data_IF_009885351646
#
_entry.id   IF_009885351646
#
_cell.length_a   1.000
_cell.length_b   1.000
_cell.length_c   1.000
_cell.angle_alpha   90.00
_cell.angle_beta   90.00
_cell.angle_gamma   90.00
#
_symmetry.space_group_name_H-M   'P 1'
#
loop_
_entity.id
_entity.type
_entity.pdbx_description
1 polymer ?
#
# COMPACT_ATOMS: atom_id res chain seq x y z
N UNK A 1 1.47 -6.81 -14.39
CA UNK A 1 2.16 -5.42 -14.03
C UNK A 1 1.08 -4.31 -14.95
N UNK A 2 -0.27 -3.97 -14.69
CA UNK A 2 -1.13 -3.55 -16.14
C UNK A 2 -0.42 -2.00 -16.40
N UNK A 3 -0.20 -1.42 -15.29
CA UNK A 3 0.37 0.41 -15.33
C UNK A 3 1.24 0.19 -16.06
N UNK A 4 2.68 -0.49 -15.98
CA UNK A 4 3.93 -1.06 -16.49
C UNK A 4 3.84 -1.09 -18.30
N UNK A 5 2.88 -1.76 -18.89
CA UNK A 5 2.52 -1.98 -19.99
C UNK A 5 1.55 -0.87 -20.85
N UNK A 6 0.79 -0.01 -19.45
CA UNK A 6 0.17 1.53 -20.24
C UNK A 6 1.31 3.01 -20.09
N UNK A 7 2.70 2.38 -19.90
CA UNK A 7 3.09 3.71 -20.04
C UNK A 7 3.79 3.65 -21.93
N UNK A 8 3.08 5.01 -21.83
CA UNK A 8 3.56 5.28 -23.41
C UNK A 8 5.16 5.19 -23.78
N UNK A 9 5.62 4.30 -24.39
CA UNK A 9 7.31 4.19 -24.56
C UNK A 9 7.95 5.14 -25.00
N UNK A 10 6.50 6.16 -25.90
CA UNK A 10 7.15 7.62 -26.49
C UNK A 10 7.23 8.83 -25.46
N UNK A 11 7.16 8.44 -24.35
CA UNK A 11 7.34 9.22 -23.73
C UNK A 11 8.81 9.74 -22.83
N UNK A 12 9.02 8.05 -23.08
CA UNK A 12 10.62 8.56 -22.41
C UNK A 12 11.55 8.86 -23.63
N UNK A 13 10.92 8.06 -25.00
CA UNK A 13 11.95 8.42 -26.37
C UNK A 13 12.02 10.41 -26.13
N UNK A 14 10.48 10.65 -26.30
CA UNK A 14 10.42 11.41 -26.70
C UNK A 14 11.53 12.76 -25.54
N UNK A 15 11.44 12.57 -23.92
CA UNK A 15 12.65 13.16 -23.08
C UNK A 15 14.07 13.22 -23.88
N UNK A 16 14.64 12.08 -24.09
CA UNK A 16 15.62 11.46 -24.33
C UNK A 16 15.84 12.65 -25.65
N UNK A 17 15.19 13.13 -26.71
CA UNK A 17 15.28 13.55 -27.97
C UNK A 17 15.04 14.98 -27.27
N UNK A 18 14.46 15.44 -26.30
CA UNK A 18 14.45 16.67 -25.61
C UNK A 18 15.81 17.37 -25.21
N UNK A 19 17.09 16.00 -24.69
CA UNK A 19 18.62 16.43 -24.41
C UNK A 19 17.89 15.89 -23.08
N UNK A 20 17.13 15.20 -22.79
CA UNK A 20 17.09 15.07 -21.54
C UNK A 20 18.42 13.49 -20.64
N UNK A 21 18.85 13.70 -20.10
CA UNK A 21 19.94 12.32 -19.75
C UNK A 21 19.05 11.30 -19.44
N UNK A 22 19.45 9.72 -19.82
CA UNK A 22 18.30 8.92 -18.99
C UNK A 22 18.33 8.81 -17.46
N UNK A 23 18.92 9.24 -16.38
CA UNK A 23 18.92 9.17 -15.62
C UNK A 23 17.57 9.96 -14.92
N UNK A 24 17.91 11.28 -15.79
CA UNK A 24 17.12 12.57 -15.74
C UNK A 24 15.13 12.33 -15.82
N UNK A 25 15.70 11.27 -17.36
CA UNK A 25 14.14 11.09 -17.90
C UNK A 25 13.43 10.06 -16.86
N UNK A 26 14.67 8.96 -16.26
CA UNK A 26 13.74 8.11 -15.67
C UNK A 26 12.65 8.67 -14.22
N UNK A 27 13.70 9.54 -13.02
CA UNK A 27 13.37 9.87 -11.94
C UNK A 27 12.70 11.22 -12.86
N UNK A 28 11.74 11.99 -13.53
CA UNK A 28 11.33 13.11 -14.04
C UNK A 28 10.00 12.71 -14.88
N UNK A 29 9.92 11.82 -15.72
CA UNK A 29 9.19 11.25 -16.19
C UNK A 29 8.32 10.13 -16.26
N UNK A 30 9.61 8.97 -15.97
CA UNK A 30 8.84 7.72 -15.62
C UNK A 30 8.43 7.44 -13.96
N UNK A 31 9.57 7.72 -13.27
CA UNK A 31 8.91 7.55 -11.48
C UNK A 31 7.52 8.06 -10.98
N UNK A 32 7.44 9.41 -11.41
CA UNK A 32 5.94 10.01 -11.44
C UNK A 32 4.72 9.41 -11.97
N UNK A 33 5.07 8.81 -13.20
CA UNK A 33 4.15 8.32 -13.95
C UNK A 33 3.52 6.46 -13.52
N UNK A 34 4.30 6.03 -12.90
CA UNK A 34 4.12 4.82 -12.37
C UNK A 34 4.44 4.40 -10.68
N UNK A 35 4.31 6.30 -10.30
CA UNK A 35 4.48 6.74 -8.44
C UNK A 35 2.57 6.38 -7.99
N UNK A 36 1.85 6.22 -9.20
CA UNK A 36 0.16 5.86 -8.39
C UNK A 36 0.34 4.30 -8.88
N UNK A 37 0.79 3.72 -9.59
CA UNK A 37 1.06 2.11 -9.71
C UNK A 37 1.65 1.57 -8.08
N UNK A 38 3.31 2.18 -7.71
CA UNK A 38 4.32 1.93 -6.56
C UNK A 38 2.89 1.96 -5.41
N UNK A 39 2.39 3.18 -5.17
CA UNK A 39 1.51 3.08 -4.02
C UNK A 39 0.09 2.22 -4.19
N UNK A 40 -0.38 1.84 -5.07
CA UNK A 40 -1.40 1.08 -5.20
C UNK A 40 -0.60 -0.79 -4.39
N UNK A 41 0.75 -0.88 -5.34
CA UNK A 41 1.60 -1.96 -5.05
C UNK A 41 2.34 -2.01 -3.82
N UNK A 42 2.56 -1.10 -3.33
CA UNK A 42 2.55 -0.89 -1.60
C UNK A 42 1.60 -0.98 -1.08
N UNK A 43 0.31 -0.78 -0.88
CA UNK A 43 -0.89 -0.74 -0.29
C UNK A 43 -1.08 -2.18 -0.26
N UNK A 44 -1.35 -3.19 -1.68
CA UNK A 44 -1.31 -4.64 -1.35
C UNK A 44 -0.02 -5.23 -0.68
N UNK A 45 0.81 -5.10 -0.56
CA UNK A 45 2.07 -5.70 0.05
C UNK A 45 1.77 -5.76 1.22
N UNK A 46 1.31 -4.22 2.21
CA UNK A 46 1.24 -3.73 3.38
C UNK A 46 -0.28 -5.32 3.60
N UNK A 47 -0.93 -4.89 3.18
CA UNK A 47 -2.35 -5.43 3.22
C UNK A 47 -1.75 -7.10 4.07
N UNK A 48 -1.23 -7.88 2.48
CA UNK A 48 -0.94 -9.09 2.74
C UNK A 48 -0.34 -9.01 3.91
N UNK A 49 0.82 -8.18 4.22
CA UNK A 49 2.11 -8.83 5.37
C UNK A 49 1.01 -8.45 6.78
N UNK A 50 0.23 -7.77 6.66
CA UNK A 50 -1.21 -7.79 7.68
C UNK A 50 -1.68 -8.91 8.24
N UNK A 51 -1.97 -9.09 6.71
CA UNK A 51 -2.62 -10.99 6.99
C UNK A 51 -2.33 -12.19 7.06
N UNK A 52 -1.10 -11.94 7.24
CA UNK A 52 -0.30 -13.52 7.07
C UNK A 52 0.07 -14.27 8.56
N UNK A 53 -0.74 -14.30 9.08
CA UNK A 53 -0.97 -14.82 10.56
C UNK A 53 -0.75 -16.24 10.22
N UNK A 54 -1.67 -16.74 9.40
CA UNK A 54 -1.55 -18.43 8.87
C UNK A 54 -0.43 -19.02 8.89
N UNK A 55 0.43 -18.29 7.65
CA UNK A 55 1.40 -18.83 7.06
C UNK A 55 2.86 -18.75 8.19
N UNK A 56 2.61 -17.38 8.90
CA UNK A 56 3.48 -17.36 9.78
C UNK A 56 3.15 -18.04 11.26
N UNK A 57 1.84 -18.70 11.82
CA UNK A 57 2.08 -19.18 12.50
C UNK A 57 2.48 -20.46 12.47
N UNK A 58 2.34 -21.11 11.33
CA UNK A 58 2.73 -22.32 10.74
C UNK A 58 4.20 -22.30 10.28
N UNK A 59 4.95 -20.93 10.31
CA UNK A 59 6.38 -21.30 9.37
C UNK A 59 7.69 -20.76 11.06
N UNK A 60 7.08 -19.99 11.76
CA UNK A 60 7.26 -19.43 12.92
C UNK A 60 7.42 -20.41 13.99
N UNK A 61 9.41 -20.49 14.35
CA UNK A 61 10.01 -21.34 14.90
C UNK A 61 9.71 -20.78 16.77
N UNK A 62 9.93 -21.53 17.74
CA UNK A 62 10.34 -21.49 19.37
C UNK A 62 10.44 -19.98 19.53
N UNK A 63 10.08 -18.85 20.00
CA UNK A 63 10.16 -17.72 20.57
C UNK A 63 10.60 -16.40 19.43
N UNK A 64 9.70 -16.53 18.35
CA UNK A 64 9.77 -15.45 17.47
C UNK A 64 7.97 -15.36 17.41
N UNK A 65 7.24 -14.28 17.36
CA UNK A 65 6.13 -13.93 17.69
C UNK A 65 5.95 -12.34 16.93
N UNK A 66 5.03 -12.64 15.56
CA UNK A 66 4.83 -11.36 15.25
C UNK A 66 3.13 -10.99 16.20
N UNK A 67 2.95 -9.82 15.81
CA UNK A 67 1.62 -9.15 16.10
C UNK A 67 0.14 -9.97 16.18
N UNK A 68 0.27 -10.65 15.42
CA UNK A 68 -0.77 -11.73 15.04
C UNK A 68 -0.99 -12.76 15.69
N UNK A 69 0.76 -13.46 15.96
CA UNK A 69 0.96 -14.74 16.81
C UNK A 69 0.65 -14.49 18.41
N UNK A 70 1.07 -12.89 18.06
CA UNK A 70 0.76 -12.58 20.12
C UNK A 70 -0.77 -12.30 20.43
N UNK A 71 -1.61 -11.54 19.63
CA UNK A 71 -2.92 -11.60 19.61
C UNK A 71 -3.67 -12.93 19.72
N UNK A 72 -3.22 -13.91 18.61
CA UNK A 72 -3.58 -15.03 18.79
C UNK A 72 -3.67 -16.15 20.23
N UNK A 73 -2.83 -15.96 20.84
CA UNK A 73 -2.04 -16.84 22.02
C UNK A 73 -2.12 -16.26 23.13
N UNK A 74 -2.23 -14.38 23.17
CA UNK A 74 -2.94 -14.20 24.08
C UNK A 74 -5.03 -14.69 24.47
N UNK A 75 -5.63 -14.47 23.16
CA UNK A 75 -6.73 -14.99 23.17
C UNK A 75 -7.18 -16.72 23.60
N UNK A 76 -5.74 -16.91 23.45
CA UNK A 76 -5.98 -18.69 23.91
C UNK A 76 -5.66 -18.86 25.15
N UNK A 77 -4.96 -17.60 26.12
CA UNK A 77 -4.87 -17.87 27.35
C UNK A 77 -6.26 -17.12 27.92
N UNK A 78 -7.21 -16.80 27.71
CA UNK A 78 -8.49 -16.31 28.01
C UNK A 78 -8.74 -14.76 27.32
N UNK A 79 -9.83 -14.45 27.20
CA UNK A 79 -10.07 -12.62 26.74
C UNK A 79 -9.84 -11.89 27.83
N UNK A 80 -8.50 -11.57 27.32
CA UNK A 80 -7.96 -9.94 28.40
C UNK A 80 -9.06 -8.96 27.59
N UNK A 81 -9.53 -7.91 28.23
CA UNK A 81 -9.84 -6.19 27.96
C UNK A 81 -8.68 -5.82 26.66
N UNK A 82 -7.14 -6.01 27.02
CA UNK A 82 -5.89 -5.83 26.60
C UNK A 82 -6.43 -5.85 25.05
N UNK A 83 -7.23 -6.79 24.67
CA UNK A 83 -6.81 -7.42 22.90
C UNK A 83 -8.24 -7.09 22.32
N UNK A 84 -9.11 -6.82 23.25
CA UNK A 84 -10.24 -5.76 22.87
C UNK A 84 -9.97 -4.50 22.20
N UNK A 85 -9.06 -3.78 23.51
CA UNK A 85 -8.72 -2.15 23.17
C UNK A 85 -7.97 -2.33 22.07
N UNK A 86 -6.63 -3.30 21.53
CA UNK A 86 -6.15 -3.54 21.00
C UNK A 86 -6.86 -3.59 19.48
N UNK A 87 -7.59 -4.66 19.38
CA UNK A 87 -8.61 -4.86 17.99
C UNK A 87 -9.41 -3.62 17.49
N UNK A 88 -10.02 -2.85 18.32
CA UNK A 88 -10.70 -1.75 18.33
C UNK A 88 -9.73 -0.38 17.64
N UNK A 89 -8.45 -0.27 18.50
CA UNK A 89 -6.98 0.66 17.71
C UNK A 89 -7.10 -0.10 16.47
N UNK A 90 -6.45 -1.13 16.04
CA UNK A 90 -6.66 -1.79 14.57
C UNK A 90 -7.46 -1.05 13.80
N UNK A 91 -8.91 -1.93 14.15
CA UNK A 91 -10.20 -1.49 13.67
C UNK A 91 -9.88 0.31 13.11
N UNK A 92 -10.41 0.77 13.89
CA UNK A 92 -10.02 2.60 14.04
C UNK A 92 -8.86 3.32 13.08
N UNK A 93 -7.78 2.14 13.06
CA UNK A 93 -6.87 2.67 12.05
C UNK A 93 -6.93 2.77 10.66
N UNK A 94 -7.20 1.44 10.36
CA UNK A 94 -7.90 0.96 9.45
C UNK A 94 -9.15 1.65 9.18
N UNK A 95 -9.95 1.80 9.02
CA UNK A 95 -11.10 2.78 9.04
C UNK A 95 -10.24 4.64 8.55
N UNK A 96 -9.66 4.87 9.53
CA UNK A 96 -8.64 6.13 9.37
C UNK A 96 -8.43 5.82 8.10
N UNK A 97 -7.64 5.00 7.52
CA UNK A 97 -6.76 5.19 6.44
C UNK A 97 -7.40 5.18 5.33
N UNK A 98 -8.29 4.74 5.23
CA UNK A 98 -9.85 4.27 4.36
C UNK A 98 -10.92 5.93 4.04
N UNK A 99 -10.60 6.59 5.24
CA UNK A 99 -11.34 8.01 5.15
C UNK A 99 -10.28 8.65 4.21
N UNK A 100 -9.39 8.68 4.67
CA UNK A 100 -8.17 9.60 4.17
C UNK A 100 -7.71 9.29 2.58
N UNK A 101 -7.92 7.55 1.92
CA UNK A 101 -7.71 7.57 0.30
C UNK A 101 -9.24 7.76 0.25
N UNK A 102 -10.23 7.89 0.51
CA UNK A 102 -11.45 8.01 0.02
C UNK A 102 -11.64 9.55 -0.52
N UNK A 103 -11.35 10.26 0.72
CA UNK A 103 -11.34 11.57 0.54
C UNK A 103 -9.78 12.53 -0.43
N UNK A 104 -8.62 11.38 -0.52
CA UNK A 104 -7.67 12.04 -1.97
C UNK A 104 -8.69 11.64 -2.63
N UNK A 105 -8.93 10.56 -3.35
CA UNK A 105 -9.53 9.54 -4.75
C UNK A 105 -10.68 10.58 -4.90
N UNK A 106 -11.75 11.18 -4.02
CA UNK A 106 -12.46 12.22 -4.55
C UNK A 106 -12.48 13.60 -5.21
N UNK A 107 -11.02 13.91 -4.15
CA UNK A 107 -10.52 15.88 -4.81
C UNK A 107 -9.67 15.37 -6.10
N UNK A 108 -9.63 14.24 -6.37
CA UNK A 108 -9.23 13.80 -7.67
C UNK A 108 -10.20 13.49 -8.87
N UNK A 109 -11.01 12.76 -8.36
CA UNK A 109 -12.35 12.91 -9.59
C UNK A 109 -13.18 14.27 -10.14
N UNK A 110 -13.01 15.01 -8.95
CA UNK A 110 -14.12 16.32 -9.06
C UNK A 110 -13.02 17.39 -9.85
N UNK A 111 -11.65 16.90 -9.96
CA UNK A 111 -10.46 17.89 -10.91
C UNK A 111 -10.78 17.50 -12.48
N UNK A 112 -11.53 16.27 -12.22
CA UNK A 112 -11.55 15.75 -13.77
C UNK A 112 -12.48 16.15 -14.79
N UNK A 113 -13.91 16.38 -13.89
CA UNK A 113 -15.16 16.77 -14.07
C UNK A 113 -15.52 18.30 -14.68
N UNK A 114 -14.36 18.95 -14.14
CA UNK A 114 -14.50 20.40 -13.91
C UNK A 114 -13.67 21.33 -15.52
N UNK A 115 -13.30 20.35 -15.98
CA UNK A 115 -12.35 20.09 -17.31
C UNK A 115 -12.57 19.77 -18.07
N UNK A 116 -14.12 19.06 -18.38
CA UNK A 116 -14.64 18.42 -19.91
C UNK A 116 -15.53 19.72 -20.17
#
# INVERSE_FOLDING_TARGET
MPKLKQLDNQVYDAALDLGATPGYAFMKVILPQISPGIFTGFLLAMTMSIDDFVISFFTTGPGVSNLAITIYSMARKGVSPKINALLSLMFAGVILMLLVINNRMSRDNGRKENVV
#
